data_IF_538196155991
#
_entry.id   IF_538196155991
#
_cell.length_a   1.000
_cell.length_b   1.000
_cell.length_c   1.000
_cell.angle_alpha   90.00
_cell.angle_beta   90.00
_cell.angle_gamma   90.00
#
_symmetry.space_group_name_H-M   'P 1'
#
loop_
_entity.id
_entity.type
_entity.pdbx_description
1 polymer ?
#
# COMPACT_ATOMS: atom_id res chain seq x y z
N UNK A 1 0.29 23.16 0.17
CA UNK A 1 1.65 21.94 0.30
C UNK A 1 1.23 20.57 0.12
N UNK A 2 1.50 19.99 -0.95
CA UNK A 2 0.68 18.40 -1.07
C UNK A 2 2.11 17.65 0.12
N UNK A 3 1.58 16.85 0.93
CA UNK A 3 2.42 16.32 2.29
C UNK A 3 2.34 14.77 1.20
N UNK A 4 3.82 14.74 0.99
CA UNK A 4 4.02 13.36 0.15
C UNK A 4 4.44 12.69 1.17
N UNK A 5 4.08 12.63 2.61
CA UNK A 5 4.36 11.65 3.26
C UNK A 5 2.58 11.01 3.84
N UNK A 6 1.84 11.79 3.33
CA UNK A 6 0.21 11.55 3.25
C UNK A 6 0.48 9.96 2.90
N UNK A 7 -0.71 9.30 3.88
CA UNK A 7 -0.43 7.75 2.81
C UNK A 7 -1.61 7.75 1.56
N UNK A 8 -2.56 9.09 1.50
CA UNK A 8 -2.99 9.07 0.35
C UNK A 8 -2.55 10.00 -1.06
N UNK A 9 -1.44 9.85 -0.84
CA UNK A 9 -0.73 10.59 -2.06
C UNK A 9 -0.33 9.80 -3.00
N UNK A 10 -0.54 10.16 -3.98
CA UNK A 10 -0.29 8.93 -5.07
C UNK A 10 0.65 9.62 -5.67
N UNK A 11 1.85 8.68 -5.82
CA UNK A 11 2.99 9.27 -6.49
C UNK A 11 3.05 8.74 -8.14
N UNK A 12 3.68 9.75 -9.13
CA UNK A 12 3.32 9.10 -10.16
C UNK A 12 4.00 7.75 -10.82
N UNK A 13 4.77 7.16 -10.02
CA UNK A 13 4.67 5.47 -10.18
C UNK A 13 3.86 4.57 -9.60
N UNK A 14 3.20 5.14 -9.17
CA UNK A 14 1.97 3.81 -8.21
C UNK A 14 1.19 3.83 -9.39
N UNK A 15 0.66 2.43 -9.86
CA UNK A 15 -0.16 2.05 -11.08
C UNK A 15 -0.18 0.42 -10.10
N UNK A 16 -1.26 0.28 -11.31
CA UNK A 16 -2.17 -0.88 -10.98
C UNK A 16 -1.23 -2.22 -11.53
N UNK A 17 -0.36 -1.80 -12.18
CA UNK A 17 0.49 -3.17 -12.95
C UNK A 17 2.23 -3.00 -12.15
N UNK A 18 2.06 -2.34 -11.07
CA UNK A 18 3.45 -2.25 -10.43
C UNK A 18 3.35 -3.84 -9.86
N UNK A 19 4.81 -4.56 -9.88
CA UNK A 19 5.28 -5.82 -9.26
C UNK A 19 6.00 -5.78 -8.09
N UNK A 20 5.08 -5.96 -6.74
CA UNK A 20 6.01 -5.85 -5.58
C UNK A 20 6.50 -6.63 -4.95
N UNK A 21 6.82 -7.67 -5.75
CA UNK A 21 7.01 -9.09 -5.38
C UNK A 21 7.48 -9.61 -6.59
N UNK A 22 8.52 -9.80 -6.95
CA UNK A 22 9.01 -10.71 -8.48
C UNK A 22 8.71 -12.40 -8.08
N UNK A 23 8.70 -12.90 -7.10
CA UNK A 23 8.52 -14.21 -7.15
C UNK A 23 6.89 -14.44 -7.10
N UNK A 24 6.61 -15.16 -7.51
CA UNK A 24 4.96 -15.90 -7.43
C UNK A 24 5.07 -16.13 -5.56
N UNK A 25 3.74 -16.24 -5.34
CA UNK A 25 3.72 -16.84 -4.12
C UNK A 25 2.95 -18.47 -4.57
N UNK A 26 3.53 -19.49 -3.99
CA UNK A 26 3.20 -21.31 -3.55
C UNK A 26 3.08 -21.42 -2.13
N UNK A 27 3.27 -22.66 -2.01
CA UNK A 27 2.63 -23.04 -0.67
C UNK A 27 3.86 -23.34 -0.05
N UNK A 28 5.37 -23.24 -0.26
CA UNK A 28 6.48 -23.44 0.50
C UNK A 28 7.21 -22.12 0.64
N UNK A 29 6.94 -20.99 -0.29
CA UNK A 29 7.29 -19.43 -0.14
C UNK A 29 6.65 -18.59 0.93
N UNK A 30 5.75 -18.59 1.07
CA UNK A 30 4.89 -17.84 1.73
C UNK A 30 5.07 -17.10 3.10
N UNK A 31 6.00 -17.70 3.77
CA UNK A 31 7.08 -16.75 4.77
C UNK A 31 7.65 -15.86 4.37
N UNK A 32 8.32 -15.69 3.34
CA UNK A 32 9.66 -15.00 2.62
C UNK A 32 8.98 -14.48 1.62
N UNK A 33 7.59 -14.84 0.86
CA UNK A 33 6.83 -13.91 0.43
C UNK A 33 6.17 -12.28 1.34
N UNK A 34 5.47 -12.68 2.10
CA UNK A 34 4.64 -11.97 2.86
C UNK A 34 5.87 -10.94 3.55
N UNK A 35 6.70 -11.42 4.33
CA UNK A 35 7.50 -10.35 4.32
C UNK A 35 8.20 -9.44 3.42
N UNK A 36 8.28 -10.53 1.84
CA UNK A 36 8.92 -9.42 0.72
C UNK A 36 7.77 -8.20 1.28
N UNK A 37 6.55 -9.22 0.68
CA UNK A 37 5.03 -8.13 0.13
C UNK A 37 5.31 -6.70 1.42
N UNK A 38 5.16 -7.28 2.63
CA UNK A 38 5.05 -5.97 3.39
C UNK A 38 6.01 -4.96 3.48
N UNK A 39 7.44 -5.44 3.46
CA UNK A 39 8.62 -4.45 2.92
C UNK A 39 7.92 -3.70 1.61
N UNK A 40 7.86 -4.06 0.52
CA UNK A 40 7.51 -3.27 -0.22
C UNK A 40 6.09 -1.97 0.01
N UNK A 41 5.06 -2.40 0.62
CA UNK A 41 4.16 -1.88 0.80
C UNK A 41 4.53 -0.65 1.91
N UNK A 42 5.48 -0.92 2.79
CA UNK A 42 5.96 0.07 4.08
C UNK A 42 6.46 0.80 2.80
N UNK A 43 7.80 0.38 1.91
CA UNK A 43 8.25 1.29 1.44
C UNK A 43 7.94 2.45 0.56
N UNK A 44 6.44 2.13 0.10
CA UNK A 44 5.49 2.50 -0.66
C UNK A 44 4.67 3.38 0.55
N UNK A 45 4.53 3.41 1.77
CA UNK A 45 3.03 3.84 2.66
C UNK A 45 2.07 3.21 2.83
N UNK A 46 1.93 2.01 1.85
CA UNK A 46 0.54 1.46 1.41
C UNK A 46 0.00 0.65 2.23
N UNK A 47 1.06 -0.11 3.39
CA UNK A 47 0.83 -0.84 4.42
C UNK A 47 -0.21 -0.61 5.48
N UNK A 48 -1.08 0.41 5.70
CA UNK A 48 -2.10 0.87 6.00
C UNK A 48 -3.04 0.67 6.29
N UNK A 49 -3.34 0.46 4.37
CA UNK A 49 -4.47 0.27 3.91
C UNK A 49 -4.90 -1.36 3.99
N UNK A 50 -3.80 -2.16 4.12
CA UNK A 50 -4.05 -3.38 3.98
C UNK A 50 -4.17 -4.27 5.62
N UNK A 51 -3.82 -3.51 6.88
CA UNK A 51 -3.74 -4.13 7.98
C UNK A 51 -5.05 -3.35 8.90
N UNK A 52 -5.22 -1.83 8.21
CA UNK A 52 -6.41 -1.78 8.29
C UNK A 52 -6.28 -0.23 9.56
N UNK A 53 -4.70 0.01 9.62
CA UNK A 53 -4.51 1.63 10.37
C UNK A 53 -4.61 2.66 9.77
N UNK A 54 -4.85 2.63 8.75
CA UNK A 54 -5.63 3.67 7.82
C UNK A 54 -6.82 3.16 7.85
N UNK A 55 -7.80 3.89 8.31
CA UNK A 55 -9.39 3.48 8.39
C UNK A 55 -9.49 4.44 6.61
N UNK A 56 -11.01 3.86 5.76
CA UNK A 56 -11.87 4.82 5.08
C UNK A 56 -11.95 6.10 5.54
N UNK A 57 -11.87 7.06 5.18
CA UNK A 57 -12.61 8.43 5.39
C UNK A 57 -14.29 8.28 5.68
N UNK A 58 -14.40 9.31 6.20
CA UNK A 58 -15.68 9.59 6.56
C UNK A 58 -16.50 9.79 5.32
N UNK A 59 -17.60 9.94 5.33
CA UNK A 59 -18.26 10.94 4.64
C UNK A 59 -18.80 12.28 4.16
N UNK A 60 -18.30 12.69 5.57
CA UNK A 60 -17.77 14.33 5.79
C UNK A 60 -16.44 14.59 5.75
N UNK A 61 -15.45 13.67 5.56
CA UNK A 61 -13.96 13.56 4.83
C UNK A 61 -13.88 14.18 3.67
N UNK A 62 -13.07 15.55 3.23
CA UNK A 62 -12.71 15.70 2.09
C UNK A 62 -12.04 14.52 1.34
N UNK A 63 -11.30 13.37 1.98
CA UNK A 63 -10.85 12.22 1.61
C UNK A 63 -11.76 11.16 1.18
N UNK A 64 -12.52 11.55 1.58
CA UNK A 64 -14.17 10.25 1.00
C UNK A 64 -14.28 9.46 -0.28
N UNK A 65 -14.03 10.65 -1.62
CA UNK A 65 -13.76 10.46 -2.69
C UNK A 65 -12.68 10.88 -3.42
N UNK A 66 -11.78 11.11 -2.81
CA UNK A 66 -10.20 11.38 -3.24
C UNK A 66 -9.47 10.03 -4.02
#
# INVERSE_FOLDING_TARGET
MEDFNSPFFLHNRDHTGVVLVSHYLTDSNYNTWTHAMIVALIAKNKIGFIDGSIPHPTTNDLLYNA
#
